data_IF_802705201758
#
_entry.id   IF_802705201758
#
_cell.length_a   1.000
_cell.length_b   1.000
_cell.length_c   1.000
_cell.angle_alpha   90.00
_cell.angle_beta   90.00
_cell.angle_gamma   90.00
#
_symmetry.space_group_name_H-M   'P 1'
#
loop_
_entity.id
_entity.type
_entity.pdbx_description
1 polymer ?
#
# COMPACT_ATOMS: atom_id res chain seq x y z
N UNK A 1 4.68 -14.12 -5.74
CA UNK A 1 4.48 -15.91 -6.36
C UNK A 1 3.49 -16.94 -5.58
N UNK A 2 3.63 -16.68 -4.33
CA UNK A 2 2.91 -17.73 -3.71
C UNK A 2 1.61 -17.52 -3.82
N UNK A 3 1.24 -16.46 -3.95
CA UNK A 3 -0.69 -16.62 -3.63
C UNK A 3 -0.87 -16.82 -5.51
N UNK A 4 -0.37 -16.17 -6.24
CA UNK A 4 -0.71 -16.68 -7.92
C UNK A 4 -0.87 -17.94 -8.33
N UNK A 5 0.37 -18.61 -7.73
CA UNK A 5 0.50 -20.30 -7.81
C UNK A 5 -1.39 -20.80 -7.12
N UNK A 6 -1.53 -20.29 -5.98
CA UNK A 6 -2.58 -21.06 -5.14
C UNK A 6 -4.14 -20.44 -5.90
N UNK A 7 -3.69 -19.46 -6.45
CA UNK A 7 -5.46 -18.73 -7.73
C UNK A 7 -4.56 -20.04 -8.69
N UNK A 8 -4.26 -20.50 -9.44
CA UNK A 8 -3.74 -21.42 -10.17
C UNK A 8 -4.18 -22.49 -9.94
N UNK A 9 -3.46 -23.06 -8.93
CA UNK A 9 -4.33 -24.48 -8.22
C UNK A 9 -5.53 -24.62 -8.19
N UNK A 10 -6.30 -23.50 -7.75
CA UNK A 10 -7.80 -23.52 -7.67
C UNK A 10 -8.39 -23.60 -8.76
N UNK A 11 -8.14 -22.77 -9.90
CA UNK A 11 -8.61 -22.68 -10.86
C UNK A 11 -8.65 -24.33 -11.76
N UNK A 12 -7.52 -24.72 -11.28
CA UNK A 12 -7.43 -26.22 -12.12
C UNK A 12 -8.57 -27.16 -11.23
N UNK A 13 -8.30 -26.84 -10.26
CA UNK A 13 -9.06 -27.63 -9.05
C UNK A 13 -11.02 -27.88 -9.78
N UNK A 14 -11.25 -26.49 -10.10
CA UNK A 14 -12.64 -25.77 -10.52
C UNK A 14 -12.69 -26.59 -12.16
N UNK A 15 -11.55 -27.16 -13.00
CA UNK A 15 -11.59 -27.53 -13.84
C UNK A 15 -11.60 -25.91 -15.12
N UNK A 16 -11.15 -24.90 -14.61
CA UNK A 16 -10.98 -24.02 -15.43
C UNK A 16 -9.28 -23.65 -15.83
N UNK A 17 -9.32 -22.74 -16.60
CA UNK A 17 -7.60 -22.42 -17.71
C UNK A 17 -7.26 -21.45 -16.57
N UNK A 18 -6.12 -21.70 -15.74
CA UNK A 18 -5.56 -20.46 -15.12
C UNK A 18 -5.41 -19.48 -15.47
N UNK A 19 -4.86 -19.10 -16.99
CA UNK A 19 -4.60 -18.31 -17.46
C UNK A 19 -6.07 -17.27 -18.43
N UNK A 20 -7.06 -17.64 -17.73
CA UNK A 20 -8.55 -16.91 -17.89
C UNK A 20 -9.20 -16.24 -16.31
N UNK A 21 -7.88 -16.36 -15.94
CA UNK A 21 -8.17 -16.15 -14.30
C UNK A 21 -7.32 -14.54 -14.77
N UNK A 22 -8.10 -13.65 -14.24
CA UNK A 22 -7.66 -11.89 -14.48
C UNK A 22 -7.25 -11.76 -13.19
N UNK A 23 -6.16 -11.62 -12.96
CA UNK A 23 -5.32 -11.03 -11.75
C UNK A 23 -5.19 -9.54 -11.47
N UNK A 24 -5.67 -9.27 -10.56
CA UNK A 24 -5.78 -7.63 -9.76
C UNK A 24 -4.86 -7.56 -8.82
N UNK A 25 -4.25 -6.33 -8.84
CA UNK A 25 -2.99 -5.17 -7.42
C UNK A 25 -3.74 -4.44 -7.13
N UNK A 26 -4.28 -4.88 -5.74
CA UNK A 26 -4.02 -3.47 -4.74
C UNK A 26 -3.20 -3.45 -3.78
N UNK A 27 -2.84 -1.97 -4.13
CA UNK A 27 -1.63 -1.37 -3.21
C UNK A 27 -2.14 -0.09 -2.40
N UNK A 28 -1.80 0.13 -0.84
CA UNK A 28 -1.67 1.73 -0.45
C UNK A 28 -0.76 2.34 -1.70
N UNK A 29 -0.95 3.99 -1.36
CA UNK A 29 -0.45 5.13 -2.07
C UNK A 29 -0.60 6.54 -1.04
N UNK A 30 0.85 6.50 -0.36
CA UNK A 30 0.70 7.60 0.52
C UNK A 30 0.48 8.77 -0.06
N UNK A 31 -0.70 9.34 0.41
CA UNK A 31 -0.66 11.03 -0.13
C UNK A 31 -0.06 11.82 0.21
N UNK A 32 1.37 12.03 0.54
CA UNK A 32 1.98 13.38 0.72
C UNK A 32 3.26 13.80 0.41
N UNK A 33 3.73 14.59 0.76
CA UNK A 33 5.07 14.98 -0.35
C UNK A 33 6.41 15.38 1.10
N UNK A 34 5.41 14.96 2.32
CA UNK A 34 6.53 15.73 3.36
C UNK A 34 6.76 14.12 3.84
N UNK A 35 8.55 14.25 3.67
CA UNK A 35 8.96 13.08 3.68
C UNK A 35 8.78 12.62 5.25
N UNK A 36 8.89 12.83 6.38
CA UNK A 36 8.30 12.45 7.84
C UNK A 36 6.95 12.21 7.92
N UNK A 37 5.94 12.71 7.06
CA UNK A 37 4.50 12.23 6.83
C UNK A 37 4.61 10.65 6.60
N UNK A 38 5.10 10.80 5.09
CA UNK A 38 5.44 9.72 4.35
C UNK A 38 5.60 8.63 5.25
N UNK A 39 6.91 8.86 5.92
CA UNK A 39 7.94 7.26 6.78
C UNK A 39 7.04 7.19 7.53
N UNK A 40 5.96 7.90 8.34
CA UNK A 40 5.12 8.06 9.73
C UNK A 40 4.41 6.76 9.02
N UNK A 41 3.37 7.66 7.99
CA UNK A 41 2.21 6.76 7.26
C UNK A 41 2.79 5.60 6.73
N UNK A 42 3.84 5.07 6.37
CA UNK A 42 4.12 3.94 5.56
C UNK A 42 4.21 3.12 7.05
N UNK A 43 5.07 2.83 7.85
CA UNK A 43 4.67 2.10 9.50
C UNK A 43 3.78 1.87 9.78
N UNK A 44 2.33 2.87 9.79
CA UNK A 44 1.34 2.25 10.10
C UNK A 44 0.30 1.91 9.21
N UNK A 45 0.37 2.00 8.25
CA UNK A 45 0.19 0.91 6.63
C UNK A 45 1.23 -0.83 7.45
N UNK A 46 1.97 -0.59 7.51
CA UNK A 46 2.69 -1.94 8.03
C UNK A 46 1.98 -2.80 8.88
N UNK A 47 2.05 -1.69 10.02
CA UNK A 47 1.61 -2.09 11.46
C UNK A 47 -0.09 -2.68 11.45
N UNK A 48 -0.71 -1.46 10.80
CA UNK A 48 -1.87 -2.30 10.23
C UNK A 48 -2.28 -3.51 9.15
N UNK A 49 -1.21 -4.09 8.55
CA UNK A 49 -1.31 -4.96 7.82
C UNK A 49 -0.64 -6.33 8.91
N UNK A 50 0.22 -5.97 9.83
CA UNK A 50 0.90 -6.94 10.92
C UNK A 50 -0.45 -7.29 11.79
N UNK A 51 -0.86 -6.06 12.39
CA UNK A 51 -2.75 -5.93 13.05
C UNK A 51 -3.78 -6.97 12.14
N UNK A 52 -4.19 -6.90 11.11
CA UNK A 52 -4.83 -7.96 10.30
C UNK A 52 -4.12 -9.52 10.08
N UNK A 53 -3.01 -9.53 9.82
CA UNK A 53 -2.67 -10.71 9.70
C UNK A 53 -0.78 -10.54 9.67
N UNK A 54 -0.59 -11.50 11.18
CA UNK A 54 0.86 -11.45 11.31
C UNK A 54 1.68 -12.73 10.18
N UNK A 55 0.61 -13.50 10.02
CA UNK A 55 1.38 -14.20 8.69
C UNK A 55 1.74 -13.48 7.73
N UNK A 56 2.03 -12.39 6.87
CA UNK A 56 1.98 -11.11 6.24
C UNK A 56 3.51 -10.46 6.97
N UNK A 57 3.64 -10.93 7.78
CA UNK A 57 5.58 -10.93 7.72
C UNK A 57 6.12 -11.43 8.07
N UNK A 58 5.74 -12.80 8.35
CA UNK A 58 6.35 -14.00 8.85
C UNK A 58 6.46 -14.60 7.41
N UNK A 59 5.97 -14.85 6.62
CA UNK A 59 5.77 -15.26 5.09
C UNK A 59 7.20 -14.38 4.65
N UNK A 60 7.27 -13.55 4.28
CA UNK A 60 8.55 -12.85 3.83
C UNK A 60 9.81 -12.84 4.89
N UNK A 61 9.36 -13.54 6.36
CA UNK A 61 10.32 -12.84 7.35
C UNK A 61 10.84 -11.45 7.53
N UNK A 62 9.58 -10.92 7.71
CA UNK A 62 9.74 -9.45 7.74
C UNK A 62 9.78 -9.70 9.64
N UNK A 63 11.12 -8.42 10.36
CA UNK A 63 10.90 -8.81 11.80
C UNK A 63 9.58 -7.57 12.28
N UNK A 64 9.02 -8.01 13.28
CA UNK A 64 8.45 -7.44 14.84
C UNK A 64 8.75 -7.50 15.82
N UNK A 65 10.15 -6.06 16.17
CA UNK A 65 11.13 -6.57 17.51
C UNK A 65 10.77 -5.24 17.95
N UNK A 66 9.58 -5.01 18.51
CA UNK A 66 8.67 -3.75 19.56
C UNK A 66 7.69 -4.91 20.51
N UNK A 67 7.00 -4.31 20.73
CA UNK A 67 6.11 -4.38 22.04
C UNK A 67 4.52 -5.20 21.09
N UNK A 68 4.10 -6.13 21.83
CA UNK A 68 3.22 -6.67 21.39
C UNK A 68 2.12 -6.04 20.36
N UNK A 69 1.75 -6.51 19.41
CA UNK A 69 0.62 -5.53 18.48
C UNK A 69 -0.83 -5.11 19.67
N UNK A 70 -0.90 -6.27 20.66
CA UNK A 70 -2.15 -6.24 21.13
C UNK A 70 -2.12 -4.89 22.46
N UNK A 71 -1.00 -4.35 22.85
CA UNK A 71 -0.91 -3.62 23.60
C UNK A 71 -0.68 -2.02 23.18
N UNK A 72 -0.18 -2.25 21.50
CA UNK A 72 0.17 -1.19 20.99
C UNK A 72 -1.39 -0.34 20.62
N UNK A 73 -2.33 -1.47 20.31
CA UNK A 73 -3.61 -1.54 19.95
C UNK A 73 -4.71 -0.50 20.90
N UNK A 74 -4.04 -0.45 22.37
CA UNK A 74 -4.80 0.16 23.21
C UNK A 74 -5.13 1.76 22.82
N UNK A 75 -3.74 2.38 22.29
CA UNK A 75 -3.20 3.47 21.99
C UNK A 75 -3.94 3.82 20.59
N UNK A 76 -4.67 3.25 19.60
CA UNK A 76 -5.10 3.48 18.24
C UNK A 76 -6.32 3.20 18.44
N UNK A 77 -6.96 3.73 17.24
CA UNK A 77 -8.51 3.71 17.20
C UNK A 77 -8.97 4.22 15.89
N UNK A 78 -9.45 3.30 14.89
CA UNK A 78 -9.66 1.78 15.56
C UNK A 78 -8.98 0.89 15.17
N UNK A 79 -7.86 0.94 14.81
CA UNK A 79 -6.78 -0.01 14.29
C UNK A 79 -5.91 1.33 13.66
N UNK A 80 -4.73 0.36 13.01
CA UNK A 80 -3.40 1.49 12.83
C UNK A 80 -3.73 1.72 11.10
N UNK A 81 -4.41 0.96 10.12
CA UNK A 81 -4.98 1.11 9.21
C UNK A 81 -6.04 2.92 8.92
N UNK A 82 -6.46 2.97 9.75
CA UNK A 82 -7.72 3.36 9.49
C UNK A 82 -7.83 5.00 10.87
N UNK A 83 -6.77 4.53 11.37
CA UNK A 83 -6.07 5.76 12.11
C UNK A 83 -6.40 7.19 12.36
N UNK A 84 -7.75 8.19 12.68
CA UNK A 84 -7.43 9.36 12.08
C UNK A 84 -5.85 10.44 12.23
N UNK A 85 -4.98 10.08 13.15
CA UNK A 85 -4.06 10.46 12.51
C UNK A 85 -2.83 9.13 12.15
N UNK A 86 -2.78 8.82 10.93
CA UNK A 86 -1.45 7.91 10.60
C UNK A 86 -0.13 8.45 11.31
N UNK A 87 0.30 9.54 11.25
CA UNK A 87 1.37 10.03 11.48
C UNK A 87 1.99 9.74 12.87
N UNK A 88 0.88 10.11 14.06
CA UNK A 88 0.94 9.67 15.30
C UNK A 88 0.93 7.80 15.72
N UNK A 89 0.14 7.61 15.01
CA UNK A 89 0.04 6.02 14.47
C UNK A 89 1.30 5.47 14.59
N UNK A 90 2.03 5.98 13.38
CA UNK A 90 3.14 5.13 13.05
C UNK A 90 4.29 5.71 13.58
N UNK A 91 4.10 6.54 14.22
CA UNK A 91 5.14 6.99 15.57
C UNK A 91 5.19 6.15 16.87
N UNK A 92 4.15 5.43 16.95
CA UNK A 92 4.25 4.58 17.54
C UNK A 92 4.66 2.96 17.75
N UNK A 93 5.20 2.82 16.25
CA UNK A 93 5.73 1.73 16.07
C UNK A 93 6.84 2.19 15.09
N UNK A 94 8.08 3.03 15.39
CA UNK A 94 8.87 3.77 14.89
C UNK A 94 10.26 2.65 15.02
N UNK A 95 9.69 1.44 15.80
CA UNK A 95 10.95 0.40 15.88
C UNK A 95 10.93 -0.44 14.59
N UNK A 96 9.76 -0.38 14.20
CA UNK A 96 9.71 -1.00 12.60
C UNK A 96 10.95 -1.10 11.83
N UNK A 97 11.96 -1.57 11.04
CA UNK A 97 12.86 -0.88 10.29
C UNK A 97 12.09 -0.47 8.79
N UNK A 98 13.17 0.07 7.63
CA UNK A 98 12.72 0.89 6.52
C UNK A 98 12.04 0.01 6.26
N UNK A 99 12.76 -1.52 5.25
CA UNK A 99 12.61 -2.60 4.51
C UNK A 99 10.87 -3.21 4.87
N UNK A 100 10.69 -2.95 6.22
CA UNK A 100 9.31 -3.71 6.67
C UNK A 100 8.08 -2.40 6.80
N UNK A 101 8.90 -1.23 6.61
CA UNK A 101 8.06 -0.08 6.98
C UNK A 101 7.70 0.08 5.32
N UNK A 102 8.59 -0.09 4.13
CA UNK A 102 8.57 -0.11 3.12
C UNK A 102 7.58 -1.12 2.01
N UNK A 103 7.29 -1.99 2.66
CA UNK A 103 6.82 -3.37 1.75
C UNK A 103 5.48 -3.13 1.69
N UNK A 104 4.68 -2.54 2.57
CA UNK A 104 3.22 -1.91 2.35
C UNK A 104 2.66 -1.09 1.53
N UNK A 105 3.14 -0.31 1.63
CA UNK A 105 2.67 0.91 0.89
C UNK A 105 3.07 1.78 -0.29
N UNK A 106 2.74 2.26 -1.47
CA UNK A 106 3.85 2.73 -2.56
C UNK A 106 3.62 4.57 -2.17
N UNK A 107 4.90 5.20 -2.07
CA UNK A 107 5.04 6.34 -1.67
C UNK A 107 5.90 7.00 -2.43
N UNK A 108 6.52 8.79 -2.10
CA UNK A 108 6.97 8.84 -2.93
C UNK A 108 6.59 10.20 -3.80
N UNK A 109 7.18 10.28 -5.23
CA UNK A 109 7.22 11.06 -6.76
C UNK A 109 6.32 10.14 -7.50
N UNK A 110 5.70 10.90 -8.49
CA UNK A 110 4.80 9.85 -9.65
C UNK A 110 6.09 8.89 -10.12
N UNK A 111 7.11 9.08 -10.12
CA UNK A 111 8.23 8.37 -10.87
C UNK A 111 8.97 7.11 -9.87
N UNK A 112 8.52 7.79 -8.70
CA UNK A 112 8.67 6.54 -7.71
C UNK A 112 7.66 5.48 -7.75
N UNK A 113 6.65 6.09 -7.14
CA UNK A 113 5.22 5.11 -7.54
C UNK A 113 5.39 4.16 -8.23
N UNK A 114 5.79 4.91 -9.96
CA UNK A 114 5.24 4.13 -10.64
C UNK A 114 6.67 2.45 -11.20
N UNK A 115 7.70 3.56 -10.80
CA UNK A 115 8.80 2.31 -10.08
C UNK A 115 8.66 1.22 -9.71
N UNK A 116 8.19 1.00 -8.25
CA UNK A 116 8.03 0.74 -7.12
C UNK A 116 6.73 -0.42 -7.90
N UNK A 117 5.55 0.38 -8.32
CA UNK A 117 4.48 -0.27 -9.47
C UNK A 117 4.60 -1.50 -10.16
N UNK A 118 6.02 -0.96 -10.90
CA UNK A 118 6.57 -1.77 -12.18
C UNK A 118 7.14 -3.33 -11.78
N UNK A 119 7.79 -2.81 -10.78
CA UNK A 119 8.51 -3.56 -9.55
C UNK A 119 7.99 -4.68 -8.85
N UNK A 120 6.45 -4.38 -8.76
CA UNK A 120 5.60 -5.52 -8.03
C UNK A 120 4.85 -5.85 -9.06
N UNK A 121 4.59 -5.51 -10.54
CA UNK A 121 4.00 -6.27 -11.56
C UNK A 121 4.79 -7.62 -12.16
N UNK A 122 6.15 -7.31 -12.38
CA UNK A 122 7.48 -7.68 -12.51
C UNK A 122 7.12 -9.24 -11.91
N UNK A 123 7.21 -8.63 -10.52
CA UNK A 123 7.56 -10.16 -9.54
C UNK A 123 6.01 -10.75 -9.69
N UNK A 124 4.83 -10.22 -9.93
CA UNK A 124 3.62 -10.85 -9.83
C UNK A 124 3.63 -11.51 -11.56
N UNK A 125 4.33 -11.22 -12.54
CA UNK A 125 4.02 -11.43 -13.91
C UNK A 125 2.70 -10.74 -14.82
N UNK A 126 1.66 -11.53 -14.96
CA UNK A 126 0.54 -10.82 -16.22
C UNK A 126 -0.32 -10.24 -14.70
N UNK A 127 -0.75 -9.43 -14.36
CA UNK A 127 -1.39 -8.09 -14.16
C UNK A 127 -2.54 -7.71 -14.68
N UNK A 128 -4.20 -8.12 -15.07
CA UNK A 128 -5.51 -6.99 -15.67
C UNK A 128 -5.49 -6.00 -15.02
N UNK A 129 -5.59 -5.53 -13.98
CA UNK A 129 -6.17 -4.76 -13.19
C UNK A 129 -5.11 -4.01 -11.66
N UNK A 130 -5.05 -3.11 -11.65
CA UNK A 130 -4.17 -1.73 -11.03
C UNK A 130 -5.28 -1.11 -10.05
N UNK A 131 -5.13 -1.45 -8.84
CA UNK A 131 -6.46 -0.70 -7.92
C UNK A 131 -5.60 0.20 -6.98
N UNK A 132 -4.80 1.43 -7.12
CA UNK A 132 -4.99 2.01 -6.11
C UNK A 132 -5.60 2.80 -5.36
N UNK A 133 -4.81 2.57 -4.13
CA UNK A 133 -5.92 2.76 -2.73
C UNK A 133 -5.09 3.96 -1.68
N UNK A 134 -5.83 5.05 -2.12
CA UNK A 134 -4.68 6.45 -1.44
C UNK A 134 -4.82 6.39 0.08
N UNK A 135 -3.83 6.60 0.68
CA UNK A 135 -3.57 6.51 2.40
C UNK A 135 -3.33 8.02 2.62
N UNK A 136 -3.88 8.78 3.69
CA UNK A 136 -5.14 8.83 4.70
C UNK A 136 -6.24 8.97 2.84
N UNK A 137 -7.53 8.09 3.49
CA UNK A 137 -8.67 8.14 2.50
C UNK A 137 -9.06 9.82 2.14
N UNK A 138 -9.16 10.13 0.65
CA UNK A 138 -9.00 11.40 0.19
C UNK A 138 -10.81 11.79 0.85
N UNK A 139 -10.83 12.67 1.31
CA UNK A 139 -12.34 13.33 1.10
C UNK A 139 -12.78 13.68 -0.25
N UNK A 140 -13.86 13.14 -0.59
CA UNK A 140 -14.66 13.56 -2.49
C UNK A 140 -14.36 14.75 -2.63
N UNK A 141 -14.01 14.71 -3.44
CA UNK A 141 -14.00 16.00 -4.30
C UNK A 141 -12.91 17.21 -4.19
N UNK A 142 -12.66 16.80 -3.07
CA UNK A 142 -10.92 17.08 -2.52
C UNK A 142 -9.88 17.28 -3.35
N UNK A 143 -9.01 18.57 -3.44
CA UNK A 143 -7.76 18.17 -3.97
C UNK A 143 -6.90 17.17 -3.61
N UNK A 144 -6.05 16.39 -4.13
CA UNK A 144 -5.17 15.79 -3.72
C UNK A 144 -4.06 16.82 -2.66
N UNK A 145 -3.28 16.13 -1.55
CA UNK A 145 -2.57 16.78 -0.57
C UNK A 145 -1.11 16.75 -0.91
N UNK A 146 -0.96 17.08 -2.35
CA UNK A 146 0.40 16.86 -2.69
C UNK A 146 0.68 17.71 -3.89
N UNK A 147 1.84 18.48 -4.12
CA UNK A 147 2.47 19.32 -5.29
C UNK A 147 1.65 18.58 -6.73
N UNK A 148 1.53 19.46 -7.09
CA UNK A 148 0.93 19.25 -8.60
C UNK A 148 1.27 20.04 -9.90
N UNK A 149 2.22 19.83 -10.87
CA UNK A 149 2.04 20.67 -12.24
C UNK A 149 0.36 21.20 -12.45
N UNK A 150 0.76 22.38 -12.66
CA UNK A 150 -0.29 23.71 -12.92
C UNK A 150 -1.55 23.22 -13.79
N UNK A 151 -1.60 22.35 -14.67
CA UNK A 151 -2.42 21.93 -15.81
C UNK A 151 -3.08 20.69 -14.74
N UNK A 152 -2.61 20.12 -13.25
CA UNK A 152 -3.12 19.05 -12.86
C UNK A 152 -3.80 19.84 -11.11
N UNK A 153 -3.69 21.47 -10.89
CA UNK A 153 -3.65 22.02 -9.79
C UNK A 153 -5.48 21.47 -9.82
N UNK A 154 -5.79 21.32 -8.16
CA UNK A 154 -6.62 20.98 -7.33
C UNK A 154 -7.54 19.56 -8.09
N UNK A 155 -6.85 18.89 -8.84
CA UNK A 155 -7.60 17.67 -9.30
C UNK A 155 -7.88 16.39 -8.31
N UNK A 156 -8.14 15.50 -8.47
CA UNK A 156 -8.88 14.38 -7.23
C UNK A 156 -7.30 13.54 -7.66
N UNK A 157 -7.63 12.34 -6.62
CA UNK A 157 -6.41 11.47 -6.50
C UNK A 157 -6.84 10.45 -7.78
N UNK A 158 -7.49 10.42 -8.55
CA UNK A 158 -8.03 8.93 -9.34
C UNK A 158 -7.30 9.79 -10.53
N UNK A 159 -7.64 11.29 -11.14
CA UNK A 159 -7.71 12.25 -11.98
C UNK A 159 -5.59 12.01 -11.94
N UNK A 160 -4.84 12.56 -10.62
CA UNK A 160 -3.90 12.67 -10.34
C UNK A 160 -3.12 11.45 -11.00
N UNK A 161 -3.46 10.38 -10.68
CA UNK A 161 -3.04 8.92 -10.63
C UNK A 161 -3.34 8.66 -12.44
N UNK A 162 -4.20 8.86 -12.56
CA UNK A 162 -4.16 8.17 -13.99
C UNK A 162 -3.65 9.59 -14.97
N UNK A 163 -3.25 10.74 -15.13
CA UNK A 163 -2.72 11.66 -15.21
C UNK A 163 -0.94 11.15 -15.17
N UNK A 164 -0.52 11.21 -13.92
CA UNK A 164 0.70 11.01 -13.54
C UNK A 164 1.38 9.77 -13.49
N UNK A 165 0.58 8.65 -13.15
CA UNK A 165 1.08 7.35 -12.60
C UNK A 165 0.99 6.34 -13.61
N UNK A 166 0.07 6.12 -14.44
CA UNK A 166 -0.32 5.36 -15.08
C UNK A 166 0.46 5.28 -16.19
N UNK A 167 0.14 6.36 -16.84
CA UNK A 167 1.87 6.37 -17.95
C UNK A 167 2.80 5.97 -17.97
N UNK A 168 3.21 6.41 -16.84
CA UNK A 168 4.61 5.80 -16.39
C UNK A 168 4.86 4.41 -16.28
N UNK A 169 4.09 3.29 -16.49
CA UNK A 169 4.29 1.75 -16.23
C UNK A 169 4.31 1.50 -17.97
#
# INVERSE_FOLDING_TARGET
>A
RTAIERVHAGAREAGRDPDEIGIGLIFHTVMSDDPDEIRATARSMAAGYYEYSPALFEIPGLPWDGPSVEELKKQVYPDFHHAPDLVESGNLVSFLDEETADSFALFGSADDIAGQLRAAIEAVGRVDIVVPHPVPMPVPGAPIPRSTPPVLAGVDYKTWFAAEVIPRL
#
